data_IF_754610102531
#
_entry.id   IF_754610102531
#
_cell.length_a   1.000
_cell.length_b   1.000
_cell.length_c   1.000
_cell.angle_alpha   90.00
_cell.angle_beta   90.00
_cell.angle_gamma   90.00
#
_symmetry.space_group_name_H-M   'P 1'
#
loop_
_entity.id
_entity.type
_entity.pdbx_description
1 polymer ?
#
# COMPACT_ATOMS: atom_id res chain seq x y z
N UNK A 1 -4.41 -78.14 43.29
CA UNK A 1 -4.45 -77.26 41.66
C UNK A 1 -5.09 -76.07 41.92
N UNK A 2 -4.32 -74.73 42.20
CA UNK A 2 -4.99 -73.43 42.10
C UNK A 2 -3.52 -72.25 42.26
N UNK A 3 -3.33 -72.33 40.62
CA UNK A 3 -2.25 -71.26 40.54
C UNK A 3 -2.05 -69.64 41.12
N UNK A 4 -1.21 -69.35 41.71
CA UNK A 4 -0.83 -67.72 41.96
C UNK A 4 -1.25 -66.98 40.77
N UNK A 5 -1.63 -66.01 40.74
CA UNK A 5 -1.61 -64.38 39.68
C UNK A 5 -1.82 -63.18 40.60
N UNK A 6 -0.16 -63.07 40.25
CA UNK A 6 0.21 -61.68 40.30
C UNK A 6 -0.03 -60.93 39.52
N UNK A 7 -0.84 -59.46 39.67
CA UNK A 7 -0.78 -58.57 38.60
C UNK A 7 -0.22 -57.32 38.36
N UNK A 8 0.75 -57.52 37.63
CA UNK A 8 2.01 -56.72 37.49
C UNK A 8 0.98 -55.37 36.45
N UNK A 9 1.07 -54.28 36.99
CA UNK A 9 0.56 -52.86 36.31
C UNK A 9 1.42 -52.25 35.57
N UNK A 10 1.22 -52.22 34.34
CA UNK A 10 1.77 -51.65 33.46
C UNK A 10 1.94 -50.38 33.40
N UNK A 11 2.41 -49.04 33.30
CA UNK A 11 1.93 -47.66 32.93
C UNK A 11 2.47 -47.25 31.93
N UNK A 12 1.87 -46.79 30.64
CA UNK A 12 2.01 -46.45 29.42
C UNK A 12 2.22 -45.20 29.91
N UNK A 13 3.69 -44.40 29.54
CA UNK A 13 3.94 -43.17 29.74
C UNK A 13 3.52 -42.90 28.32
N UNK A 14 2.28 -41.92 28.11
CA UNK A 14 1.94 -41.96 26.55
C UNK A 14 2.36 -40.33 26.07
N UNK A 15 3.26 -40.26 25.23
CA UNK A 15 3.58 -39.17 24.42
C UNK A 15 2.68 -38.13 24.17
N UNK A 16 2.13 -36.89 24.53
CA UNK A 16 1.42 -36.04 23.91
C UNK A 16 2.41 -35.58 23.13
N UNK A 17 1.47 -35.08 21.38
CA UNK A 17 2.29 -34.60 20.76
C UNK A 17 2.55 -33.00 20.92
N UNK A 18 3.40 -32.31 21.00
CA UNK A 18 3.10 -30.92 21.43
C UNK A 18 2.43 -30.29 19.99
N UNK A 19 0.91 -30.02 20.05
CA UNK A 19 -0.25 -29.45 19.19
C UNK A 19 1.17 -28.01 19.21
N UNK A 20 2.09 -27.63 17.76
CA UNK A 20 2.29 -26.84 17.46
C UNK A 20 1.00 -25.78 17.11
N UNK A 21 0.85 -24.97 18.14
CA UNK A 21 -0.25 -24.03 17.98
C UNK A 21 0.25 -23.34 16.63
N UNK A 22 -0.83 -23.10 15.54
CA UNK A 22 -0.50 -22.43 14.03
C UNK A 22 -0.74 -21.12 15.07
N UNK A 23 0.08 -20.39 14.87
CA UNK A 23 0.29 -18.63 14.98
C UNK A 23 -0.95 -18.25 13.86
N UNK A 24 -1.31 -17.62 14.83
CA UNK A 24 -2.62 -16.74 13.99
C UNK A 24 -2.44 -15.45 13.44
N UNK A 25 -2.88 -15.77 12.14
CA UNK A 25 -2.50 -14.38 11.10
C UNK A 25 -3.07 -13.21 11.71
N UNK A 26 -1.94 -12.14 11.56
CA UNK A 26 -2.07 -11.02 12.25
C UNK A 26 -1.70 -9.79 11.06
N UNK A 27 -1.59 -8.71 11.26
CA UNK A 27 -2.01 -7.47 10.81
C UNK A 27 -0.26 -7.02 10.58
N UNK A 28 0.94 -6.78 9.36
CA UNK A 28 1.87 -6.62 9.66
C UNK A 28 1.89 -4.79 9.10
N UNK A 29 2.55 -4.15 9.56
CA UNK A 29 3.06 -3.12 8.65
C UNK A 29 4.13 -3.20 7.69
N UNK A 30 4.09 -2.51 6.23
CA UNK A 30 5.29 -2.55 5.78
C UNK A 30 5.43 -0.99 5.88
N UNK A 31 6.95 -0.31 6.75
CA UNK A 31 6.81 0.95 6.50
C UNK A 31 7.01 1.38 5.57
N UNK A 32 6.71 2.86 4.79
CA UNK A 32 7.00 3.37 3.60
C UNK A 32 8.08 4.71 3.91
N UNK A 33 7.99 4.91 5.51
CA UNK A 33 8.68 6.61 5.45
C UNK A 33 10.30 6.86 5.02
N UNK A 34 10.96 5.91 4.75
CA UNK A 34 12.08 5.91 4.11
C UNK A 34 12.33 6.35 2.35
N UNK A 35 11.17 5.57 1.82
CA UNK A 35 10.57 6.68 0.36
C UNK A 35 9.39 7.29 0.17
N UNK A 36 8.81 7.91 1.49
CA UNK A 36 7.66 8.07 1.51
C UNK A 36 8.39 10.59 0.52
N UNK A 37 7.62 10.85 0.19
CA UNK A 37 8.60 11.57 -0.81
C UNK A 37 7.05 13.16 -0.51
N UNK A 38 5.84 12.47 -0.07
CA UNK A 38 4.85 13.94 -0.40
C UNK A 38 4.11 13.62 1.91
N UNK A 39 4.56 14.77 2.15
CA UNK A 39 4.02 14.63 3.52
C UNK A 39 2.42 14.99 3.20
N UNK A 40 1.46 14.03 4.09
CA UNK A 40 0.12 14.44 4.27
C UNK A 40 -0.24 15.73 4.61
N UNK A 41 0.08 16.70 5.24
CA UNK A 41 0.03 17.72 5.56
C UNK A 41 0.51 19.18 5.05
N UNK A 42 1.37 18.51 3.67
CA UNK A 42 1.54 19.83 2.27
C UNK A 42 0.58 19.72 1.23
N UNK A 43 0.65 20.60 0.39
CA UNK A 43 -0.15 20.96 -0.80
C UNK A 43 0.19 19.52 -1.44
N UNK A 44 -0.74 18.78 -2.06
CA UNK A 44 -0.17 17.72 -3.33
C UNK A 44 0.09 18.83 -4.19
N UNK A 45 -1.00 19.07 -4.88
CA UNK A 45 -0.68 20.16 -6.20
C UNK A 45 0.56 21.37 -6.04
N UNK A 46 0.94 22.05 -7.43
CA UNK A 46 1.37 22.84 -7.25
C UNK A 46 0.97 24.36 -6.82
N UNK A 47 1.74 24.83 -6.14
CA UNK A 47 1.23 25.84 -5.39
C UNK A 47 0.24 27.16 -5.77
N UNK A 48 -0.59 26.66 -6.73
CA UNK A 48 -2.57 27.40 -6.46
C UNK A 48 -3.64 26.71 -5.99
N UNK A 49 -2.90 25.52 -5.54
CA UNK A 49 -4.27 24.57 -4.32
C UNK A 49 -3.82 24.58 -2.81
N UNK A 50 -3.70 25.93 -2.25
CA UNK A 50 -3.12 25.97 -0.98
C UNK A 50 -4.05 24.99 -0.15
N UNK A 51 -3.65 23.97 0.78
CA UNK A 51 -4.28 23.06 1.18
C UNK A 51 -4.98 21.95 0.95
N UNK A 52 -4.89 21.67 -0.34
CA UNK A 52 -5.07 20.59 -1.20
C UNK A 52 -3.98 19.57 -0.87
N UNK A 53 -4.63 18.87 0.41
CA UNK A 53 -3.71 17.79 1.27
C UNK A 53 -4.57 16.54 1.86
N UNK A 54 -3.81 15.65 2.51
CA UNK A 54 -4.48 14.80 3.31
C UNK A 54 -4.29 15.28 4.99
N UNK A 55 -4.46 16.48 5.21
CA UNK A 55 -4.70 16.83 6.52
C UNK A 55 -5.26 16.07 7.85
N UNK A 56 -7.01 15.75 7.02
CA UNK A 56 -7.30 14.98 7.71
C UNK A 56 -7.59 13.51 7.82
N UNK A 57 -6.41 12.99 6.72
CA UNK A 57 -6.36 11.50 7.07
C UNK A 57 -5.77 11.58 8.16
N UNK A 58 -6.43 10.83 9.36
CA UNK A 58 -5.62 10.38 10.75
C UNK A 58 -4.35 9.49 10.74
N UNK A 59 -3.67 9.83 11.55
CA UNK A 59 -2.17 9.14 11.12
C UNK A 59 -1.81 8.10 12.29
N UNK A 60 -1.07 7.44 12.45
CA UNK A 60 -0.65 5.80 13.32
C UNK A 60 -2.02 4.68 12.73
N UNK A 61 -2.03 3.36 13.73
CA UNK A 61 -2.56 2.64 13.28
C UNK A 61 -4.60 2.90 13.19
N UNK A 62 -5.09 2.60 12.55
CA UNK A 62 -6.03 3.12 11.77
C UNK A 62 -7.11 1.50 11.62
N UNK A 63 -8.31 1.60 11.60
CA UNK A 63 -8.91 0.42 11.27
C UNK A 63 -9.86 0.85 9.89
N UNK A 64 -9.61 0.45 8.68
CA UNK A 64 -10.44 1.03 7.36
C UNK A 64 -10.71 -0.20 6.82
N UNK A 65 -12.11 -0.12 6.77
CA UNK A 65 -12.74 -1.16 6.61
C UNK A 65 -12.52 -2.61 7.37
N UNK A 66 -11.91 -3.70 7.02
CA UNK A 66 -11.34 -5.20 7.78
C UNK A 66 -10.31 -4.41 8.55
N UNK A 67 -9.46 -3.58 7.52
CA UNK A 67 -8.07 -3.87 7.28
C UNK A 67 -7.22 -3.10 8.35
N UNK A 68 -6.30 -3.33 9.28
CA UNK A 68 -5.57 -2.24 10.09
C UNK A 68 -4.41 -2.08 9.41
N UNK A 69 -4.04 -0.65 9.04
CA UNK A 69 -3.12 -0.05 8.81
C UNK A 69 -2.77 1.05 10.06
N UNK A 70 -1.16 1.01 9.33
CA UNK A 70 -0.27 2.10 10.37
C UNK A 70 -0.09 3.48 9.28
N UNK A 71 -1.07 4.59 9.60
CA UNK A 71 -1.52 5.65 8.25
C UNK A 71 0.08 6.41 9.02
N UNK A 72 0.78 7.05 7.96
CA UNK A 72 2.01 7.67 8.35
C UNK A 72 1.82 9.59 7.76
N UNK A 73 2.72 10.06 8.06
CA UNK A 73 2.75 11.41 8.09
C UNK A 73 3.23 11.88 6.51
N UNK A 74 3.70 10.72 6.05
CA UNK A 74 4.18 10.88 4.81
C UNK A 74 3.70 9.68 3.67
N UNK A 75 3.05 10.29 2.16
CA UNK A 75 2.94 8.87 1.13
C UNK A 75 3.72 9.04 -0.12
N UNK A 76 4.02 8.19 -0.72
CA UNK A 76 4.53 8.04 -1.78
C UNK A 76 3.53 8.63 -3.14
N UNK A 77 4.16 9.67 -3.40
CA UNK A 77 3.95 10.25 -4.43
C UNK A 77 4.25 9.50 -5.51
N UNK A 78 4.26 9.47 -7.11
CA UNK A 78 4.23 8.33 -8.02
C UNK A 78 4.34 9.69 -9.19
N UNK A 79 5.49 10.31 -10.49
CA UNK A 79 4.68 10.97 -11.56
C UNK A 79 3.93 10.31 -12.21
N UNK A 80 3.67 11.40 -13.05
CA UNK A 80 2.10 11.39 -13.84
C UNK A 80 2.75 12.45 -14.79
N UNK A 81 1.92 12.64 -16.41
CA UNK A 81 2.45 13.60 -17.03
C UNK A 81 2.27 15.30 -16.49
N UNK A 82 1.06 15.28 -15.22
CA UNK A 82 0.91 16.53 -14.77
C UNK A 82 1.76 16.92 -14.12
N UNK A 83 2.95 16.04 -13.42
CA UNK A 83 3.84 15.97 -12.30
C UNK A 83 5.15 16.55 -13.30
N UNK A 84 5.45 15.39 -14.29
CA UNK A 84 6.82 15.60 -14.90
C UNK A 84 6.82 16.88 -15.44
N UNK A 85 5.94 17.73 -15.51
CA UNK A 85 6.12 19.08 -15.88
C UNK A 85 6.11 20.13 -15.47
N UNK A 86 6.24 19.59 -13.57
CA UNK A 86 6.46 20.66 -12.43
C UNK A 86 7.43 20.43 -11.87
N UNK A 87 8.60 21.87 -12.26
CA UNK A 87 9.91 21.51 -12.05
C UNK A 87 10.06 21.06 -10.27
N UNK A 88 8.95 21.80 -9.75
CA UNK A 88 9.07 22.21 -8.36
C UNK A 88 8.57 20.77 -7.94
N UNK A 89 8.04 19.66 -8.34
CA UNK A 89 7.63 18.07 -8.12
C UNK A 89 8.85 17.34 -8.66
N UNK A 90 9.99 16.84 -7.73
CA UNK A 90 10.33 15.51 -8.28
C UNK A 90 9.91 13.90 -7.64
N UNK A 91 8.71 13.72 -8.07
CA UNK A 91 7.75 12.58 -7.66
C UNK A 91 8.59 11.58 -9.11
N UNK A 92 9.13 10.51 -8.23
CA UNK A 92 10.06 9.36 -9.25
C UNK A 92 9.04 8.57 -10.07
N UNK A 93 9.47 8.45 -11.54
CA UNK A 93 8.95 7.32 -11.70
C UNK A 93 8.84 5.55 -11.33
N UNK A 94 9.87 5.38 -10.63
CA UNK A 94 10.21 4.03 -9.94
C UNK A 94 10.47 4.51 -8.34
N UNK A 95 10.08 3.72 -7.87
CA UNK A 95 10.85 3.72 -6.36
C UNK A 95 11.03 1.84 -6.26
N UNK A 96 12.46 1.47 -5.53
CA UNK A 96 12.57 0.42 -5.25
C UNK A 96 13.07 -0.18 -4.37
N UNK A 97 13.32 -1.48 -3.52
CA UNK A 97 13.66 -2.08 -2.45
C UNK A 97 13.10 -1.43 -1.11
N UNK A 98 11.63 -1.32 -0.99
CA UNK A 98 10.70 -1.68 -0.10
C UNK A 98 10.86 -2.42 0.28
N UNK A 99 11.39 -2.77 1.72
CA UNK A 99 11.23 -3.73 2.58
C UNK A 99 10.21 -4.26 2.83
N UNK A 100 9.88 -5.95 3.26
CA UNK A 100 8.60 -6.65 3.42
C UNK A 100 9.14 -7.47 4.43
N UNK A 101 10.17 -8.66 3.74
CA UNK A 101 10.92 -9.21 4.48
C UNK A 101 9.80 -10.95 5.33
N UNK A 102 8.78 -11.11 4.74
CA UNK A 102 7.71 -11.30 5.51
C UNK A 102 7.46 -12.65 4.41
N UNK A 103 6.49 -13.91 4.80
CA UNK A 103 5.72 -14.71 4.46
C UNK A 103 4.18 -14.21 4.27
N UNK A 104 3.97 -13.52 3.33
CA UNK A 104 2.58 -12.72 3.25
C UNK A 104 1.48 -13.88 2.37
N UNK A 105 -0.07 -14.18 3.23
CA UNK A 105 -1.09 -14.76 2.58
C UNK A 105 -1.53 -13.56 1.73
N UNK A 106 -1.68 -12.30 2.42
CA UNK A 106 -2.11 -11.20 1.85
C UNK A 106 -1.55 -10.13 1.77
N UNK A 107 -1.57 -9.23 0.90
CA UNK A 107 -0.86 -7.75 0.29
C UNK A 107 -2.26 -6.72 0.53
N UNK A 108 -2.86 -5.88 1.65
CA UNK A 108 -3.07 -4.87 1.42
C UNK A 108 -2.66 -3.57 1.17
N UNK A 109 -3.48 -2.51 0.03
CA UNK A 109 -2.88 -1.72 -0.41
C UNK A 109 -3.44 -0.77 0.12
N UNK A 110 -3.37 0.70 0.16
CA UNK A 110 -4.21 2.01 0.21
C UNK A 110 -3.75 2.93 -0.37
N UNK A 111 -4.45 3.43 -1.29
CA UNK A 111 -3.69 3.76 -2.63
C UNK A 111 -5.18 4.90 -3.24
N UNK A 112 -4.56 5.88 -3.77
CA UNK A 112 -5.14 6.59 -4.61
C UNK A 112 -4.85 7.15 -6.15
N UNK A 113 -5.69 7.82 -7.16
CA UNK A 113 -4.92 8.58 -7.90
C UNK A 113 -5.11 10.33 -7.89
N UNK A 114 -4.43 10.76 -8.15
CA UNK A 114 -4.25 12.35 -8.88
C UNK A 114 -4.93 12.70 -9.92
N UNK A 115 -6.24 13.42 -10.16
CA UNK A 115 -6.25 13.76 -11.90
C UNK A 115 -7.01 12.50 -12.42
N UNK A 116 -7.45 11.98 -13.66
CA UNK A 116 -8.26 10.87 -14.69
C UNK A 116 -9.56 11.40 -14.26
N UNK A 117 -10.22 12.59 -13.63
CA UNK A 117 -11.76 12.68 -13.91
C UNK A 117 -12.11 13.67 -14.04
N UNK A 118 -11.43 14.47 -14.70
CA UNK A 118 -11.88 15.92 -15.07
C UNK A 118 -11.61 15.80 -16.32
N UNK A 119 -12.85 16.68 -16.69
CA UNK A 119 -13.07 16.90 -18.12
C UNK A 119 -13.12 15.86 -19.03
N UNK A 120 -12.69 16.13 -20.19
CA UNK A 120 -13.30 14.82 -21.50
C UNK A 120 -11.91 14.65 -22.37
N UNK A 121 -11.89 13.35 -23.16
CA UNK A 121 -10.74 13.00 -24.06
C UNK A 121 -10.68 13.90 -24.91
N UNK A 122 -9.32 14.16 -25.27
CA UNK A 122 -8.65 15.81 -26.03
C UNK A 122 -9.07 17.02 -25.59
N UNK A 123 -9.19 17.20 -23.92
CA UNK A 123 -9.75 18.42 -23.59
C UNK A 123 -8.55 19.41 -23.56
N UNK A 124 -8.22 20.81 -23.61
CA UNK A 124 -6.54 21.56 -23.15
C UNK A 124 -6.50 21.20 -22.12
N UNK A 125 -7.11 20.97 -21.15
CA UNK A 125 -6.42 20.50 -19.79
C UNK A 125 -5.89 18.99 -19.69
N UNK A 126 -6.26 18.52 -20.40
CA UNK A 126 -5.90 16.78 -20.60
C UNK A 126 -5.88 16.35 -19.10
N UNK A 127 -7.12 16.41 -18.13
CA UNK A 127 -7.23 15.92 -17.01
C UNK A 127 -7.80 14.54 -16.73
N UNK A 128 -8.31 14.19 -18.09
CA UNK A 128 -9.14 12.83 -17.94
C UNK A 128 -8.31 11.65 -18.75
N UNK A 129 -8.98 10.69 -18.28
CA UNK A 129 -8.50 9.17 -18.56
C UNK A 129 -9.72 8.61 -18.77
N UNK A 130 -9.23 7.02 -19.64
CA UNK A 130 -10.41 6.47 -19.50
C UNK A 130 -10.31 5.69 -18.44
N UNK A 131 -11.55 4.39 -18.42
CA UNK A 131 -11.81 3.50 -17.78
C UNK A 131 -10.58 2.34 -17.84
N UNK A 132 -10.20 1.28 -17.71
CA UNK A 132 -9.11 0.01 -18.11
C UNK A 132 -7.76 0.82 -18.13
N UNK A 133 -7.81 1.95 -18.25
CA UNK A 133 -5.53 2.36 -18.59
C UNK A 133 -4.94 1.95 -17.22
N UNK A 134 -4.35 1.31 -17.60
CA UNK A 134 -2.97 0.43 -16.52
C UNK A 134 -2.48 1.82 -16.51
N UNK A 135 -2.17 2.47 -15.06
CA UNK A 135 -1.50 3.74 -14.97
C UNK A 135 0.23 3.56 -13.58
N UNK A 136 0.18 2.33 -13.44
CA UNK A 136 1.08 2.01 -12.16
C UNK A 136 0.86 0.22 -11.74
N UNK A 137 2.33 -0.26 -11.57
CA UNK A 137 1.97 -1.46 -10.79
C UNK A 137 2.32 -1.57 -9.68
N UNK A 138 2.69 -2.21 -8.59
CA UNK A 138 3.29 -2.96 -7.66
C UNK A 138 4.27 -4.33 -7.95
N UNK A 139 5.37 -4.36 -8.23
CA UNK A 139 6.29 -5.19 -8.25
C UNK A 139 6.68 -5.68 -6.81
N UNK A 140 6.50 -7.30 -6.64
CA UNK A 140 6.59 -7.89 -5.59
C UNK A 140 7.50 -9.04 -5.64
N UNK A 141 8.49 -8.66 -5.17
CA UNK A 141 10.11 -9.43 -5.39
C UNK A 141 9.91 -10.62 -4.38
N UNK A 142 10.21 -11.60 -4.52
CA UNK A 142 10.59 -12.97 -3.21
C UNK A 142 12.05 -12.88 -3.53
N UNK A 143 11.95 -13.42 -2.29
CA UNK A 143 13.36 -13.51 -1.59
C UNK A 143 14.30 -15.00 -2.83
N UNK A 144 14.12 -15.41 -3.36
CA UNK A 144 14.21 -16.63 -4.86
C UNK A 144 14.59 -15.89 -5.79
N UNK A 145 14.32 -14.28 -5.87
CA UNK A 145 14.20 -13.43 -6.87
C UNK A 145 13.26 -13.32 -7.94
N UNK A 146 12.56 -14.43 -7.92
CA UNK A 146 11.25 -14.81 -8.79
C UNK A 146 9.99 -13.32 -8.51
N UNK A 147 9.33 -12.74 -9.47
CA UNK A 147 8.63 -11.66 -9.15
C UNK A 147 6.73 -12.19 -9.53
N UNK A 148 6.13 -11.19 -8.81
CA UNK A 148 4.75 -11.08 -9.30
C UNK A 148 3.66 -10.11 -9.12
N UNK A 149 3.48 -9.34 -10.55
CA UNK A 149 3.02 -7.58 -10.37
C UNK A 149 1.41 -7.61 -10.13
N UNK A 150 1.25 -6.51 -9.32
CA UNK A 150 -0.17 -6.19 -9.44
C UNK A 150 -0.20 -4.89 -9.99
N UNK A 151 -1.00 -5.01 -11.22
CA UNK A 151 -1.01 -3.75 -11.72
C UNK A 151 -2.14 -2.65 -11.25
N UNK A 152 -2.40 -1.79 -11.66
CA UNK A 152 -3.04 -0.47 -10.83
C UNK A 152 -3.74 0.23 -12.40
N UNK A 153 -4.79 -0.31 -12.31
CA UNK A 153 -5.90 0.53 -13.54
C UNK A 153 -6.83 1.24 -12.86
N UNK A 154 -6.61 2.40 -13.55
CA UNK A 154 -7.48 3.57 -13.40
C UNK A 154 -9.33 3.08 -13.78
N UNK A 155 -10.27 3.51 -12.89
CA UNK A 155 -11.79 3.24 -12.74
C UNK A 155 -12.02 1.44 -12.51
N UNK A 156 -10.64 0.59 -12.35
CA UNK A 156 -10.54 -0.62 -11.95
C UNK A 156 -10.29 -0.89 -10.45
N UNK A 157 -8.80 -0.29 -10.40
CA UNK A 157 -8.61 0.04 -8.72
C UNK A 157 -8.88 0.99 -8.13
N UNK A 158 -8.38 1.91 -8.42
CA UNK A 158 -8.53 3.44 -8.02
C UNK A 158 -9.34 4.38 -9.18
N UNK A 159 -9.49 5.84 -8.35
CA UNK A 159 -10.00 6.84 -9.59
C UNK A 159 -9.04 8.17 -8.85
N UNK A 160 -9.34 9.27 -9.14
CA UNK A 160 -9.33 10.57 -8.97
C UNK A 160 -9.75 10.25 -7.47
N UNK A 161 -8.56 10.91 -6.48
CA UNK A 161 -9.18 11.38 -5.10
C UNK A 161 -10.23 12.07 -4.61
N UNK A 162 -9.75 13.44 -6.05
CA UNK A 162 -11.35 13.75 -5.66
C UNK A 162 -12.62 13.54 -6.38
N UNK A 163 -13.75 12.65 -5.80
CA UNK A 163 -14.72 12.21 -6.20
C UNK A 163 -15.48 13.05 -6.99
N UNK A 164 -15.44 14.44 -6.79
CA UNK A 164 -16.57 15.27 -7.08
C UNK A 164 -16.53 15.54 -9.29
N UNK A 165 -15.09 14.83 -9.59
CA UNK A 165 -15.51 15.18 -11.23
C UNK A 165 -15.98 13.87 -11.93
N UNK A 166 -16.11 12.60 -11.20
CA UNK A 166 -16.75 11.82 -11.93
C UNK A 166 -17.84 11.16 -10.83
N UNK A 167 -18.84 12.07 -10.63
CA UNK A 167 -19.87 11.89 -9.90
C UNK A 167 -20.01 10.90 -9.20
N UNK A 168 -18.50 10.39 -8.44
CA UNK A 168 -18.26 9.47 -7.00
C UNK A 168 -18.32 8.28 -8.43
N UNK A 169 -18.27 7.74 -9.25
CA UNK A 169 -18.34 6.60 -9.79
C UNK A 169 -17.31 5.23 -8.98
N UNK A 170 -18.00 4.24 -8.89
CA UNK A 170 -17.51 3.33 -8.46
C UNK A 170 -16.14 2.44 -9.11
N UNK A 171 -15.35 1.96 -8.45
CA UNK A 171 -14.13 0.98 -9.36
C UNK A 171 -15.26 -0.48 -9.39
N UNK A 172 -14.43 -1.75 -9.72
CA UNK A 172 -14.35 -2.36 -9.99
C UNK A 172 -13.98 -3.62 -9.11
N UNK A 173 -12.59 -3.85 -8.66
CA UNK A 173 -11.89 -4.76 -7.66
C UNK A 173 -11.75 -3.89 -6.78
N UNK A 174 -11.06 -2.50 -6.58
CA UNK A 174 -10.66 -1.60 -5.19
C UNK A 174 -12.25 -1.36 -4.47
N UNK A 175 -11.75 -0.72 -3.29
CA UNK A 175 -12.76 -0.63 -2.30
C UNK A 175 -13.14 0.89 -1.84
N UNK A 176 -13.83 1.67 -1.74
CA UNK A 176 -13.32 3.04 -0.81
C UNK A 176 -13.68 2.77 0.41
N UNK A 177 -12.68 2.72 1.44
CA UNK A 177 -12.22 2.72 2.34
C UNK A 177 -12.01 3.66 3.51
N UNK A 178 -11.95 4.69 2.81
CA UNK A 178 -11.94 6.20 3.78
C UNK A 178 -12.43 6.94 2.71
N UNK A 179 -13.05 8.25 3.50
CA UNK A 179 -13.49 9.48 2.46
C UNK A 179 -13.36 10.58 3.80
N UNK A 180 -13.07 11.78 3.22
CA UNK A 180 -12.78 12.83 3.69
C UNK A 180 -12.83 14.29 3.37
N UNK A 181 -12.16 15.03 3.40
CA UNK A 181 -12.07 16.75 3.23
C UNK A 181 -10.90 17.31 3.36
N UNK A 182 -10.53 18.29 2.63
CA UNK A 182 -9.26 19.06 3.05
C UNK A 182 -9.65 20.93 3.08
N UNK A 183 -8.64 21.60 3.50
CA UNK A 183 -9.08 23.03 3.79
C UNK A 183 -9.42 23.69 2.47
N UNK A 184 -8.30 22.79 1.63
CA UNK A 184 -8.97 24.07 0.10
C UNK A 184 -10.54 23.71 -0.69
N UNK A 185 -10.54 22.26 -0.89
CA UNK A 185 -12.36 21.87 -0.82
C UNK A 185 -13.68 22.34 0.05
N UNK A 186 -13.08 22.65 1.42
CA UNK A 186 -14.12 23.38 1.79
C UNK A 186 -14.04 25.17 1.46
N UNK A 187 -13.17 25.64 0.82
CA UNK A 187 -13.09 26.80 0.63
C UNK A 187 -14.08 27.35 -0.84
N UNK A 188 -13.99 25.99 -1.59
CA UNK A 188 -14.00 26.01 -2.98
C UNK A 188 -15.70 26.33 -3.49
N UNK A 189 -16.30 27.18 -4.39
CA UNK A 189 -17.42 27.56 -3.76
C UNK A 189 -17.90 26.70 -5.19
N UNK A 190 -17.63 26.00 -6.24
CA UNK A 190 -17.89 25.31 -6.98
C UNK A 190 -18.91 24.28 -6.64
N UNK A 191 -20.24 24.46 -7.69
CA UNK A 191 -21.24 24.20 -7.46
C UNK A 191 -21.63 22.81 -7.03
N UNK A 192 -20.37 21.46 -8.04
CA UNK A 192 -20.03 20.51 -8.10
C UNK A 192 -19.96 20.04 -6.58
N UNK A 193 -19.01 20.80 -5.96
CA UNK A 193 -18.26 20.72 -4.68
C UNK A 193 -19.13 21.25 -3.62
N UNK A 194 -19.73 22.17 -3.36
CA UNK A 194 -20.19 22.86 -2.17
C UNK A 194 -21.40 21.84 -1.19
N UNK A 195 -22.21 21.00 -1.82
CA UNK A 195 -22.98 20.21 -1.74
C UNK A 195 -21.96 18.58 -0.92
N UNK A 196 -20.80 18.66 -1.59
CA UNK A 196 -20.39 17.48 -0.50
C UNK A 196 -19.55 17.10 0.24
N UNK A 197 -19.90 16.33 1.23
CA UNK A 197 -19.71 16.19 2.67
C UNK A 197 -18.07 16.25 2.52
N UNK A 198 -17.88 15.01 2.15
CA UNK A 198 -16.82 13.95 1.78
C UNK A 198 -16.05 14.35 0.69
N UNK A 199 -15.43 15.28 0.10
CA UNK A 199 -15.11 15.10 -1.59
C UNK A 199 -13.62 14.42 -2.01
N UNK A 200 -13.24 13.91 -1.01
CA UNK A 200 -11.71 13.06 -0.87
C UNK A 200 -12.42 11.45 -0.82
N UNK A 201 -11.64 10.92 -1.25
CA UNK A 201 -11.89 9.26 -1.35
C UNK A 201 -10.35 8.75 -1.29
N UNK A 202 -10.15 7.80 -0.78
CA UNK A 202 -8.93 6.49 -0.93
C UNK A 202 -9.32 5.20 -1.14
N UNK A 203 -8.80 4.21 -1.79
CA UNK A 203 -9.15 2.49 -2.17
C UNK A 203 -8.52 1.94 -1.40
N UNK A 204 -8.57 0.87 -1.05
CA UNK A 204 -8.05 0.01 -0.76
C UNK A 204 -7.72 -1.53 -1.77
N UNK A 205 -6.93 -2.13 -1.92
CA UNK A 205 -6.73 -2.83 -2.81
C UNK A 205 -6.40 -4.45 -2.25
N UNK A 206 -7.24 -5.61 -1.95
CA UNK A 206 -6.39 -6.53 -1.86
C UNK A 206 -5.59 -7.70 -2.58
N UNK A 207 -4.54 -7.85 -2.48
CA UNK A 207 -3.81 -8.81 -3.34
C UNK A 207 -3.26 -9.95 -2.77
N UNK A 208 -4.04 -11.76 -3.32
CA UNK A 208 -3.81 -13.15 -2.34
C UNK A 208 -2.80 -13.08 -3.10
N UNK A 209 -1.38 -13.98 -2.78
CA UNK A 209 0.12 -14.04 -2.64
C UNK A 209 -0.52 -15.27 -3.30
N UNK A 210 0.02 -15.51 -4.92
CA UNK A 210 -0.08 -16.82 -5.12
C UNK A 210 1.26 -17.95 -4.64
N UNK A 211 2.22 -17.33 -3.77
CA UNK A 211 3.22 -17.96 -3.69
C UNK A 211 3.24 -17.20 -1.99
N UNK A 212 2.67 -17.62 -0.93
CA UNK A 212 2.54 -18.03 0.25
C UNK A 212 3.43 -18.06 1.39
N UNK A 213 4.36 -18.99 0.08
CA UNK A 213 5.30 -20.11 0.87
C UNK A 213 6.90 -19.45 1.14
N UNK A 214 6.25 -18.72 -0.20
CA UNK A 214 7.53 -17.95 -0.65
C UNK A 214 7.79 -16.48 0.00
N UNK A 215 8.76 -15.91 1.09
CA UNK A 215 9.01 -14.84 1.64
C UNK A 215 9.42 -13.56 0.44
N UNK A 216 8.49 -12.26 0.74
CA UNK A 216 8.19 -11.56 -0.04
C UNK A 216 9.40 -10.35 0.48
N UNK A 217 10.55 -10.18 0.11
CA UNK A 217 11.84 -9.89 0.61
C UNK A 217 11.61 -8.08 -0.19
N UNK A 218 10.93 -7.75 -0.83
CA UNK A 218 11.15 -6.36 -1.31
C UNK A 218 9.61 -6.32 -2.23
N UNK A 219 9.27 -4.89 -2.81
CA UNK A 219 8.46 -4.48 -3.13
C UNK A 219 9.20 -3.17 -3.78
N UNK A 220 8.77 -2.76 -5.47
CA UNK A 220 8.67 -2.02 -6.23
C UNK A 220 7.52 -1.19 -6.43
N UNK A 221 7.66 -0.02 -6.71
CA UNK A 221 6.82 1.12 -7.44
C UNK A 221 6.91 1.70 -8.63
N UNK A 222 6.21 1.23 -9.21
CA UNK A 222 6.37 2.05 -11.15
C UNK A 222 5.30 2.10 -11.27
N UNK A 223 5.70 3.98 -12.12
CA UNK A 223 4.84 4.50 -12.65
C UNK A 223 4.76 4.52 -14.25
N UNK A 224 3.67 4.09 -14.68
CA UNK A 224 3.75 4.34 -16.16
C UNK A 224 3.64 5.51 -16.76
N UNK A 225 3.37 6.59 -16.31
CA UNK A 225 3.59 7.89 -16.85
C UNK A 225 2.24 8.45 -17.72
N UNK A 226 0.86 8.15 -16.43
CA UNK A 226 -0.04 8.05 -17.53
C UNK A 226 -0.32 9.69 -16.71
N UNK A 227 -1.85 10.11 -17.29
CA UNK A 227 -2.04 11.12 -16.97
C UNK A 227 -3.01 10.90 -15.29
N UNK A 228 -3.51 10.06 -14.89
CA UNK A 228 -3.70 9.67 -13.55
C UNK A 228 -2.48 9.51 -12.66
N UNK A 229 -1.79 10.06 -11.94
CA UNK A 229 -0.67 10.00 -11.01
C UNK A 229 -1.20 8.96 -9.48
N UNK A 230 -0.37 7.60 -9.56
CA UNK A 230 -0.17 6.91 -8.29
C UNK A 230 0.15 7.88 -6.78
N UNK A 231 -0.81 7.81 -6.18
CA UNK A 231 -0.01 7.83 -4.79
C UNK A 231 -0.30 6.54 -3.87
N UNK A 232 0.53 6.28 -2.99
CA UNK A 232 0.25 5.12 -2.00
C UNK A 232 0.69 5.24 -0.27
N UNK A 233 -0.62 5.27 -0.05
CA UNK A 233 -0.98 5.71 1.57
C UNK A 233 -0.08 4.95 2.25
N UNK A 234 -0.65 4.00 2.18
CA UNK A 234 -0.02 2.69 3.15
C UNK A 234 0.07 1.25 2.97
N UNK A 235 0.67 0.17 3.30
CA UNK A 235 0.93 -1.42 2.66
C UNK A 235 0.60 -1.73 4.15
N UNK A 236 -0.25 -2.92 4.10
CA UNK A 236 -0.43 -3.80 5.22
C UNK A 236 -0.56 -5.14 4.97
N UNK A 237 0.46 -6.14 5.46
CA UNK A 237 0.82 -7.34 5.31
C UNK A 237 -0.31 -8.78 5.72
N UNK A 238 -1.27 -9.25 5.88
CA UNK A 238 -0.96 -10.52 6.50
C UNK A 238 -0.29 -11.51 6.71
N UNK A 239 0.22 -12.19 8.07
CA UNK A 239 1.80 -12.66 7.98
C UNK A 239 1.36 -13.77 9.19
N UNK A 240 1.75 -14.93 9.26
CA UNK A 240 2.14 -15.87 10.41
C UNK A 240 3.80 -15.26 11.34
N UNK A 241 4.08 -15.04 10.13
CA UNK A 241 5.92 -14.33 10.82
C UNK A 241 5.46 -13.90 12.06
N UNK A 242 6.63 -14.33 12.93
CA UNK A 242 6.96 -13.03 14.03
C UNK A 242 7.42 -11.74 13.81
N UNK A 243 6.90 -11.16 14.59
CA UNK A 243 7.48 -9.71 13.90
C UNK A 243 8.67 -9.39 14.52
N UNK A 244 9.55 -10.30 15.53
CA UNK A 244 10.53 -10.10 15.67
C UNK A 244 11.79 -11.03 14.77
N UNK A 245 11.29 -11.97 14.17
CA UNK A 245 11.85 -12.43 12.82
C UNK A 245 11.99 -11.59 11.23
N UNK A 246 10.80 -10.61 11.13
CA UNK A 246 11.00 -9.62 10.00
C UNK A 246 12.02 -8.48 10.48
N UNK A 247 11.48 -8.07 12.04
CA UNK A 247 12.70 -7.25 12.44
C UNK A 247 14.16 -7.46 12.42
N UNK A 248 14.45 -8.55 12.87
CA UNK A 248 15.77 -8.81 12.60
C UNK A 248 16.24 -9.08 10.96
N UNK A 249 15.31 -9.55 9.84
CA UNK A 249 15.61 -9.90 8.52
C UNK A 249 15.60 -7.89 7.77
N UNK A 250 15.22 -7.72 9.06
CA UNK A 250 15.13 -5.63 8.22
C UNK A 250 16.64 -5.48 8.50
N UNK A 251 16.72 -5.55 10.11
CA UNK A 251 18.42 -5.33 10.11
C UNK A 251 19.60 -5.80 9.06
N UNK A 252 19.17 -7.22 8.87
CA UNK A 252 19.86 -7.30 8.12
C UNK A 252 20.26 -6.78 6.76
N UNK A 253 18.77 -6.94 5.87
CA UNK A 253 18.65 -6.05 4.90
C UNK A 253 19.33 -4.44 4.89
N UNK A 254 19.09 -3.90 5.90
CA UNK A 254 19.57 -2.32 6.00
C UNK A 254 20.95 -2.53 5.78
N UNK A 255 21.98 -3.30 6.60
CA UNK A 255 23.15 -3.72 6.30
C UNK A 255 23.68 -4.03 5.11
N UNK A 256 23.09 -4.50 4.47
CA UNK A 256 23.28 -4.99 3.16
C UNK A 256 23.61 -3.93 2.35
N UNK A 257 22.70 -3.49 2.16
CA UNK A 257 22.11 -1.86 1.40
C UNK A 257 23.60 -0.67 1.30
N UNK A 258 23.51 -0.63 3.05
CA UNK A 258 24.66 0.25 3.49
C UNK A 258 26.02 -0.18 2.82
N UNK A 259 26.20 -1.32 3.23
CA UNK A 259 27.89 -2.17 2.77
C UNK A 259 27.90 -1.50 0.95
N UNK A 260 26.51 -2.13 0.22
CA UNK A 260 26.68 -1.56 -1.36
C UNK A 260 27.06 0.08 -1.89
N UNK A 261 26.05 0.59 -1.45
CA UNK A 261 26.29 2.41 -1.42
C UNK A 261 27.99 2.07 -1.33
N UNK A 262 28.12 1.82 0.14
CA UNK A 262 29.63 2.57 0.39
C UNK A 262 30.55 1.92 -0.55
N UNK A 263 30.65 0.66 -1.15
CA UNK A 263 31.54 0.02 -2.26
C UNK A 263 31.47 1.24 -3.56
N UNK A 264 30.38 1.83 -4.27
CA UNK A 264 29.90 2.52 -5.01
C UNK A 264 30.59 3.64 -5.36
N UNK A 265 30.68 4.24 -3.75
CA UNK A 265 31.03 5.77 -3.61
C UNK A 265 32.43 5.81 -3.51
N UNK A 266 33.26 4.53 -3.03
CA UNK A 266 34.62 4.34 -3.36
C UNK A 266 35.04 4.02 -4.68
N UNK A 267 34.38 4.06 -5.88
CA UNK A 267 35.14 3.79 -7.65
C UNK A 267 34.62 4.56 -8.33
#
# INVERSE_FOLDING_TARGET
MRFLLSTLILASMGTFPVDTMAEESHFYTIPLEDHANQPTEETFAPSDYPGDDLSELPSGKQKLGTVEYDLPKSVIQMTGKHLENQKEFNAPEKIENIFVGAHLERLHILHAARWGAYGKRNDQLNHWAPDGLPIAYYEVVYSDNTSEVIPVVYGVDVRDWWSVWDERKPVLRGEVVWRGSNPHLRRRQDPQIVNVRFPLRLYHLEWSNPHPEKMIDTINIVSLNQIPALFTVALSGETQDPPSEIETRRRIFEKREHSSQTQESNN
#
